data_IF_822392929025
#
_entry.id   IF_822392929025
#
_cell.length_a   1.000
_cell.length_b   1.000
_cell.length_c   1.000
_cell.angle_alpha   90.00
_cell.angle_beta   90.00
_cell.angle_gamma   90.00
#
_symmetry.space_group_name_H-M   'P 1'
#
loop_
_entity.id
_entity.type
_entity.pdbx_description
1 polymer ?
#
# COMPACT_ATOMS: atom_id res chain seq x y z
N UNK A 1 19.88 2.22 -6.10
CA UNK A 1 18.30 2.56 -5.61
C UNK A 1 18.50 1.57 -4.77
N UNK A 2 18.46 1.75 -3.03
CA UNK A 2 17.72 0.55 -1.92
C UNK A 2 16.05 0.14 -2.94
N UNK A 3 16.28 -1.41 -3.30
CA UNK A 3 14.66 -1.97 -3.14
C UNK A 3 13.64 -1.88 -2.15
N UNK A 4 12.44 -0.80 -2.42
CA UNK A 4 11.45 -0.69 -1.36
C UNK A 4 10.23 -1.35 -1.90
N UNK A 5 10.16 -2.59 -0.65
CA UNK A 5 8.83 -3.05 -1.16
C UNK A 5 7.74 -2.92 -0.04
N UNK A 6 6.31 -3.42 -0.36
CA UNK A 6 5.18 -3.23 0.30
C UNK A 6 5.45 -3.46 1.92
N UNK A 7 4.58 -2.59 2.68
CA UNK A 7 5.34 -2.58 3.83
C UNK A 7 6.33 -1.87 4.35
N UNK A 8 7.32 -1.31 3.54
CA UNK A 8 8.43 -0.10 4.01
C UNK A 8 8.09 1.60 3.88
N UNK A 9 8.54 2.18 4.63
CA UNK A 9 8.45 3.88 4.88
C UNK A 9 8.99 4.15 3.46
N UNK A 10 8.05 4.84 2.35
CA UNK A 10 8.32 5.50 1.39
C UNK A 10 7.91 5.03 0.16
N UNK A 11 6.93 3.31 0.23
CA UNK A 11 7.01 2.58 -0.63
C UNK A 11 5.88 3.88 -1.71
N UNK A 12 4.91 4.05 -1.41
CA UNK A 12 4.24 5.19 -2.00
C UNK A 12 4.85 5.92 -2.43
N UNK A 13 5.44 6.71 -1.69
CA UNK A 13 6.45 8.16 -2.52
C UNK A 13 7.11 7.54 -3.92
N UNK A 14 8.25 6.53 -3.51
CA UNK A 14 8.76 5.35 -5.06
C UNK A 14 8.11 4.94 -5.32
N UNK A 15 7.06 4.32 -5.60
CA UNK A 15 5.83 3.80 -6.69
C UNK A 15 5.29 5.14 -7.37
N UNK A 16 5.43 6.38 -6.44
CA UNK A 16 4.77 7.53 -7.67
C UNK A 16 5.64 7.89 -8.46
N UNK A 17 6.94 7.95 -8.09
CA UNK A 17 7.99 8.04 -8.82
C UNK A 17 8.42 7.63 -10.36
N UNK A 18 8.22 6.15 -9.60
CA UNK A 18 8.61 5.37 -10.95
C UNK A 18 6.99 5.51 -11.99
N UNK A 19 6.15 5.42 -11.21
CA UNK A 19 4.70 5.31 -12.09
C UNK A 19 4.66 6.73 -13.45
N UNK A 20 5.09 7.88 -12.44
CA UNK A 20 5.29 8.84 -13.56
C UNK A 20 6.19 8.78 -13.97
N UNK A 21 7.43 8.14 -13.88
CA UNK A 21 8.69 7.66 -15.15
C UNK A 21 8.00 6.99 -16.03
N UNK A 22 7.52 5.66 -16.12
CA UNK A 22 6.69 4.84 -16.89
C UNK A 22 5.49 5.36 -17.61
N UNK A 23 5.08 6.12 -17.06
CA UNK A 23 3.57 6.70 -17.71
C UNK A 23 4.49 7.83 -18.59
N UNK A 24 5.23 8.79 -18.30
CA UNK A 24 5.88 9.62 -19.46
C UNK A 24 6.72 8.91 -20.61
N UNK A 25 7.30 7.60 -19.95
CA UNK A 25 7.68 7.36 -21.24
C UNK A 25 7.06 6.03 -22.39
N UNK A 26 5.99 5.60 -21.78
CA UNK A 26 4.54 4.93 -22.47
C UNK A 26 3.75 5.84 -23.34
N UNK A 27 3.51 7.29 -22.40
CA UNK A 27 3.12 8.26 -23.30
C UNK A 27 4.20 9.02 -24.44
N UNK A 28 5.19 9.35 -24.26
CA UNK A 28 6.07 9.41 -25.06
C UNK A 28 6.69 8.65 -26.34
N UNK A 29 6.44 7.34 -26.10
CA UNK A 29 6.15 6.25 -27.04
C UNK A 29 5.28 6.58 -27.94
N UNK A 30 4.08 6.51 -27.45
CA UNK A 30 2.55 6.82 -28.13
C UNK A 30 2.76 7.69 -29.25
N UNK A 31 3.25 8.99 -28.88
CA UNK A 31 3.23 10.20 -29.26
C UNK A 31 4.16 10.28 -30.91
N UNK A 32 5.37 9.40 -30.49
CA UNK A 32 6.45 9.61 -31.29
C UNK A 32 6.03 8.47 -32.36
N UNK A 33 5.27 7.57 -31.89
CA UNK A 33 4.70 6.38 -33.74
C UNK A 33 3.64 7.32 -34.05
N UNK A 34 2.77 8.22 -33.23
CA UNK A 34 2.08 8.56 -34.28
C UNK A 34 2.33 10.03 -34.75
N UNK A 35 3.09 10.32 -34.37
CA UNK A 35 3.44 11.45 -34.89
C UNK A 35 4.29 11.14 -36.11
N UNK A 36 5.06 10.08 -36.15
CA UNK A 36 6.23 9.49 -37.32
C UNK A 36 4.85 9.44 -38.06
N UNK A 37 4.37 8.37 -38.53
CA UNK A 37 2.89 7.79 -38.97
C UNK A 37 2.95 9.15 -39.60
N UNK A 38 2.14 10.21 -39.06
CA UNK A 38 1.41 11.48 -39.81
C UNK A 38 2.05 12.10 -40.60
N UNK A 39 3.43 12.29 -39.89
CA UNK A 39 4.64 12.69 -41.02
C UNK A 39 4.76 11.88 -42.12
N UNK A 40 5.00 10.88 -41.96
CA UNK A 40 5.88 10.06 -43.46
C UNK A 40 3.94 9.40 -44.25
N UNK A 41 3.41 9.30 -43.59
CA UNK A 41 2.21 8.78 -44.78
C UNK A 41 0.77 10.06 -44.79
N UNK A 42 0.93 10.74 -44.10
CA UNK A 42 0.74 12.23 -44.35
C UNK A 42 -1.04 11.71 -44.17
N UNK A 43 -1.37 10.83 -43.41
CA UNK A 43 -2.80 10.27 -43.58
C UNK A 43 -3.12 9.24 -42.01
N UNK A 44 -4.12 9.04 -41.35
CA UNK A 44 -4.00 8.35 -40.14
C UNK A 44 -4.05 6.92 -40.12
N UNK A 45 -4.56 6.34 -41.35
CA UNK A 45 -4.80 4.92 -41.48
C UNK A 45 -3.48 4.09 -42.04
N UNK A 46 -3.14 4.38 -41.00
CA UNK A 46 -1.71 3.83 -41.06
C UNK A 46 -1.16 2.65 -40.04
N UNK A 47 -0.22 1.89 -40.72
CA UNK A 47 0.08 0.39 -39.73
C UNK A 47 0.63 1.06 -37.90
N UNK A 48 1.33 2.58 -37.93
CA UNK A 48 1.74 3.39 -37.37
C UNK A 48 0.76 3.90 -36.17
N UNK A 49 -0.27 4.52 -36.89
CA UNK A 49 -1.71 4.59 -35.92
C UNK A 49 -2.18 3.57 -35.24
N UNK A 50 -2.22 2.23 -36.04
CA UNK A 50 -2.57 0.86 -35.77
C UNK A 50 -1.56 0.28 -34.06
N UNK A 51 -0.14 0.46 -34.23
CA UNK A 51 0.79 -0.11 -33.26
C UNK A 51 0.59 1.38 -32.29
N UNK A 52 0.22 2.39 -32.48
CA UNK A 52 0.20 3.64 -31.37
C UNK A 52 -1.19 3.05 -30.40
N UNK A 53 -2.31 2.63 -31.72
CA UNK A 53 -3.60 2.55 -30.53
C UNK A 53 -3.10 1.04 -29.79
N UNK A 54 -2.35 -0.26 -30.19
CA UNK A 54 -2.42 -1.21 -29.43
C UNK A 54 -1.43 -0.24 -27.98
N UNK A 55 -0.32 0.63 -28.23
CA UNK A 55 0.26 1.15 -27.06
C UNK A 55 -0.66 1.95 -26.18
N UNK A 56 -1.48 2.22 -26.34
CA UNK A 56 -2.55 3.09 -25.34
C UNK A 56 -2.95 2.00 -24.16
N UNK A 57 -3.01 0.86 -24.35
CA UNK A 57 -3.41 -0.35 -23.88
C UNK A 57 -2.58 0.02 -22.40
N UNK A 58 -1.10 -0.67 -22.69
CA UNK A 58 -0.41 -0.69 -21.46
C UNK A 58 0.06 0.95 -20.94
N UNK A 59 -0.30 1.81 -21.63
CA UNK A 59 -0.47 3.03 -21.42
C UNK A 59 -1.68 3.56 -20.65
N UNK A 60 -2.69 3.46 -20.89
CA UNK A 60 -3.90 3.76 -19.99
C UNK A 60 -3.71 2.87 -18.70
N UNK A 61 -3.32 1.89 -18.36
CA UNK A 61 -3.50 1.22 -17.43
C UNK A 61 -2.15 1.50 -16.58
N UNK A 62 -0.99 2.14 -16.84
CA UNK A 62 -0.04 2.76 -16.47
C UNK A 62 -0.79 4.13 -15.58
N UNK A 63 -1.23 5.32 -16.46
CA UNK A 63 -2.09 6.34 -16.17
C UNK A 63 -3.32 6.15 -15.03
N UNK A 64 -3.80 4.91 -14.90
CA UNK A 64 -4.69 4.50 -14.40
C UNK A 64 -3.53 4.32 -12.07
N UNK A 65 -2.85 3.66 -12.52
CA UNK A 65 -1.94 3.49 -11.83
C UNK A 65 -1.22 4.81 -10.80
N UNK A 66 -0.38 5.57 -12.12
CA UNK A 66 -0.16 7.28 -11.88
C UNK A 66 -1.15 7.88 -10.77
N UNK A 67 -2.36 7.86 -11.09
CA UNK A 67 -3.53 8.65 -10.75
C UNK A 67 -3.91 8.05 -9.21
N UNK A 68 -3.48 7.12 -9.06
CA UNK A 68 -3.99 6.03 -7.90
C UNK A 68 -2.68 6.38 -6.76
N UNK A 69 -1.31 6.17 -7.32
CA UNK A 69 -0.24 6.78 -6.63
C UNK A 69 0.14 8.25 -6.52
N UNK A 70 -0.87 9.11 -6.95
CA UNK A 70 -0.59 10.84 -6.74
C UNK A 70 -1.71 10.83 -5.77
N UNK A 71 -2.79 10.70 -5.64
CA UNK A 71 -3.77 10.37 -4.43
C UNK A 71 -3.53 9.64 -3.32
N UNK A 72 -2.87 8.91 -3.79
CA UNK A 72 -2.05 8.23 -2.02
C UNK A 72 -1.82 8.87 -1.13
N UNK A 73 -2.11 8.95 0.28
CA UNK A 73 -1.49 9.82 1.15
C UNK A 73 -0.47 8.65 1.53
N UNK A 74 0.85 8.52 1.96
CA UNK A 74 1.75 8.08 2.68
C UNK A 74 1.94 8.20 3.92
N UNK A 75 2.66 7.05 4.84
CA UNK A 75 3.42 8.02 6.14
C UNK A 75 4.43 9.09 5.69
N UNK A 76 3.89 10.65 6.97
CA UNK A 76 5.14 11.50 6.88
C UNK A 76 6.06 11.02 7.64
N UNK A 77 7.51 11.91 7.24
CA UNK A 77 8.84 11.47 7.97
C UNK A 77 8.93 11.42 9.04
N UNK A 78 8.15 12.49 10.02
CA UNK A 78 7.59 12.98 11.20
C UNK A 78 6.92 11.97 12.19
N UNK A 79 5.80 11.63 11.61
CA UNK A 79 4.66 10.38 12.45
C UNK A 79 5.91 8.90 11.95
N UNK A 80 6.46 8.59 10.96
CA UNK A 80 7.44 7.47 11.07
C UNK A 80 8.82 7.50 11.91
N UNK A 81 9.16 8.42 12.56
CA UNK A 81 10.23 8.98 13.31
C UNK A 81 9.59 8.82 15.03
N UNK A 82 8.64 9.73 15.11
CA UNK A 82 7.91 9.06 15.91
C UNK A 82 7.36 7.51 16.65
N UNK A 83 6.56 6.90 15.48
CA UNK A 83 6.63 5.23 15.52
C UNK A 83 7.79 4.61 15.66
N UNK A 84 8.60 4.68 14.98
CA UNK A 84 10.06 3.89 15.42
C UNK A 84 10.39 3.82 16.87
N UNK A 85 10.13 5.29 17.50
CA UNK A 85 10.95 5.85 18.89
C UNK A 85 10.22 5.10 19.81
N UNK A 86 8.46 4.35 19.93
CA UNK A 86 7.60 4.08 20.71
C UNK A 86 7.51 2.30 20.04
N UNK A 87 7.92 1.81 18.81
CA UNK A 87 7.50 0.48 18.33
C UNK A 87 8.03 -0.86 19.01
N UNK A 88 9.33 -0.01 19.69
CA UNK A 88 10.54 -1.25 20.41
C UNK A 88 10.64 -2.28 19.56
N UNK A 89 10.54 -3.42 19.49
CA UNK A 89 11.09 -4.99 18.60
C UNK A 89 8.98 -5.16 18.04
N UNK A 90 8.29 -4.47 17.85
CA UNK A 90 6.84 -4.77 16.83
C UNK A 90 7.15 -4.95 15.76
N UNK A 91 6.66 -5.17 15.06
CA UNK A 91 6.72 -5.43 13.34
C UNK A 91 5.98 -4.21 12.85
N UNK A 92 6.31 -3.14 12.50
CA UNK A 92 5.35 -2.49 11.74
C UNK A 92 5.54 -1.97 10.31
N UNK A 93 4.52 -1.88 9.78
CA UNK A 93 4.36 -2.18 8.15
C UNK A 93 3.99 -0.59 8.16
N UNK A 94 4.15 0.09 6.62
CA UNK A 94 4.14 0.91 6.51
C UNK A 94 3.22 1.54 4.93
N UNK A 95 2.83 2.43 4.96
CA UNK A 95 2.15 2.75 3.48
C UNK A 95 1.14 2.40 2.68
N UNK A 96 0.15 1.64 3.03
CA UNK A 96 -0.50 0.57 3.13
C UNK A 96 -1.67 1.72 2.35
N UNK A 97 -2.59 1.02 1.21
CA UNK A 97 -3.86 1.55 0.11
C UNK A 97 -4.36 0.41 0.82
N UNK A 98 -5.25 0.34 1.59
CA UNK A 98 -6.40 -0.56 1.27
C UNK A 98 -7.39 -0.38 0.61
N UNK A 99 -7.97 -1.11 -0.80
CA UNK A 99 -8.90 -0.57 -1.65
C UNK A 99 -10.57 -1.64 -1.18
N UNK A 100 -11.27 -0.72 -0.70
CA UNK A 100 -12.71 -1.34 -0.93
C UNK A 100 -13.11 -1.03 -2.87
N UNK A 101 -14.54 -1.64 -3.30
CA UNK A 101 -14.90 -1.10 -4.08
C UNK A 101 -15.49 -0.17 -4.02
N UNK A 102 -15.74 0.65 -3.66
CA UNK A 102 -16.22 2.07 -3.20
C UNK A 102 -15.32 3.29 -2.81
N UNK A 103 -14.27 3.02 -1.99
CA UNK A 103 -13.07 3.81 -1.81
C UNK A 103 -12.02 3.15 -1.08
N UNK A 104 -11.25 4.11 -1.32
CA UNK A 104 -9.76 3.53 -1.02
C UNK A 104 -9.35 4.38 0.32
N UNK A 105 -8.84 3.43 1.16
CA UNK A 105 -8.25 4.02 2.31
C UNK A 105 -6.50 4.13 3.01
N UNK A 106 -6.01 5.18 3.24
CA UNK A 106 -5.03 5.26 3.44
C UNK A 106 -4.50 4.95 4.65
N UNK A 107 -3.63 3.84 5.26
CA UNK A 107 -3.21 3.46 6.32
C UNK A 107 -1.62 3.69 6.44
N UNK A 108 -1.17 4.69 6.93
CA UNK A 108 0.35 5.08 6.83
C UNK A 108 1.23 3.90 7.94
N UNK A 109 0.66 3.01 9.07
CA UNK A 109 1.40 2.34 9.79
C UNK A 109 0.16 1.18 10.23
N UNK A 110 0.77 0.18 10.25
CA UNK A 110 0.10 -0.82 10.94
C UNK A 110 0.65 -1.79 11.65
N UNK A 111 0.22 -2.72 12.44
CA UNK A 111 1.02 -3.73 13.39
C UNK A 111 0.25 -4.57 14.24
N UNK A 112 0.49 -5.93 13.65
CA UNK A 112 0.15 -7.11 14.28
C UNK A 112 0.57 -7.85 15.54
N UNK A 113 0.00 -8.48 16.92
CA UNK A 113 0.08 -9.13 18.10
C UNK A 113 -0.90 -9.75 18.21
N UNK A 114 -0.77 -10.79 18.85
CA UNK A 114 -1.57 -11.37 19.94
C UNK A 114 -3.46 -11.18 19.64
N UNK A 115 -3.78 -11.62 18.49
CA UNK A 115 -4.87 -11.15 17.49
C UNK A 115 -5.31 -9.71 17.62
N UNK A 116 -4.47 -8.68 18.25
CA UNK A 116 -4.95 -7.29 17.71
C UNK A 116 -4.04 -6.47 16.61
N UNK A 117 -5.07 -6.19 15.59
CA UNK A 117 -4.53 -5.43 14.37
C UNK A 117 -4.83 -4.07 14.73
N UNK A 118 -3.72 -3.31 14.93
CA UNK A 118 -3.38 -1.88 15.50
C UNK A 118 -2.97 -1.06 13.79
N UNK A 119 -4.09 0.06 13.33
CA UNK A 119 -3.58 0.64 12.24
C UNK A 119 -4.05 2.24 12.70
N UNK A 120 -2.96 3.08 11.67
CA UNK A 120 -3.02 4.71 12.19
C UNK A 120 -2.83 5.17 10.65
N UNK A 121 -4.15 6.45 11.38
CA UNK A 121 -4.20 7.07 9.56
C UNK A 121 -4.38 8.62 10.47
N UNK A 122 -3.76 9.37 9.37
CA UNK A 122 -3.51 10.42 9.20
C UNK A 122 -4.33 11.54 8.48
N UNK A 123 -5.12 10.15 7.42
CA UNK A 123 -6.32 10.77 6.75
C UNK A 123 -7.42 11.46 7.80
N UNK A 124 -7.64 12.74 7.67
CA UNK A 124 -8.83 13.35 8.21
C UNK A 124 -10.42 13.18 7.63
N UNK A 125 -10.02 12.94 6.67
CA UNK A 125 -11.57 12.74 5.40
C UNK A 125 -11.99 10.73 5.40
N UNK A 126 -10.71 10.04 6.07
CA UNK A 126 -10.83 9.05 5.66
C UNK A 126 -12.25 8.27 6.80
N UNK A 127 -13.26 7.61 6.67
CA UNK A 127 -14.34 6.83 7.65
C UNK A 127 -13.52 5.79 8.26
N UNK A 128 -12.91 5.65 9.48
CA UNK A 128 -12.22 4.71 10.11
C UNK A 128 -12.76 3.56 10.80
N UNK A 129 -14.07 4.09 10.89
CA UNK A 129 -15.12 2.50 11.00
C UNK A 129 -15.41 1.81 9.86
N UNK A 130 -15.50 2.17 9.09
CA UNK A 130 -15.70 1.57 7.48
C UNK A 130 -14.87 0.87 6.50
N UNK A 131 -13.35 1.72 7.55
CA UNK A 131 -12.25 0.59 7.21
C UNK A 131 -11.69 -0.30 7.86
N UNK A 132 -12.09 -0.14 9.43
CA UNK A 132 -12.20 -1.64 10.43
C UNK A 132 -13.30 -2.60 10.10
N UNK A 133 -14.22 -2.35 9.46
CA UNK A 133 -15.09 -3.49 9.06
C UNK A 133 -14.65 -4.17 8.03
N UNK A 134 -14.17 -2.98 6.90
CA UNK A 134 -13.68 -3.86 5.87
C UNK A 134 -12.50 -4.78 5.66
N UNK A 135 -11.21 -4.06 6.77
CA UNK A 135 -10.30 -5.19 7.39
C UNK A 135 -10.83 -6.38 7.76
N UNK A 136 -11.68 -6.12 9.00
CA UNK A 136 -12.42 -7.44 9.49
C UNK A 136 -12.88 -8.33 8.36
N UNK A 137 -13.49 -7.51 7.31
CA UNK A 137 -13.64 -8.94 6.14
C UNK A 137 -12.79 -9.51 5.80
N UNK A 138 -12.24 -8.86 5.34
CA UNK A 138 -10.90 -9.37 4.73
C UNK A 138 -9.89 -10.68 5.70
N UNK A 139 -10.34 -9.67 7.05
CA UNK A 139 -9.29 -11.24 8.23
C UNK A 139 -10.21 -12.15 8.02
N UNK A 140 -11.30 -12.18 8.39
CA UNK A 140 -12.58 -13.37 8.45
C UNK A 140 -12.65 -14.55 6.72
N UNK A 141 -12.01 -13.62 5.85
CA UNK A 141 -12.16 -14.95 4.67
C UNK A 141 -10.71 -15.44 5.23
N UNK A 142 -10.03 -14.51 5.44
CA UNK A 142 -8.79 -15.32 5.98
C UNK A 142 -8.24 -16.29 6.87
N UNK A 143 -9.12 -16.66 7.75
CA UNK A 143 -9.43 -17.66 8.98
C UNK A 143 -9.29 -16.47 10.09
N UNK A 144 -9.05 -15.46 9.87
CA UNK A 144 -9.00 -14.65 11.50
C UNK A 144 -9.93 -13.46 11.82
N UNK A 145 -11.10 -14.32 12.11
CA UNK A 145 -12.29 -13.78 12.27
C UNK A 145 -12.07 -13.50 13.99
N UNK A 146 -11.05 -13.78 14.87
CA UNK A 146 -11.24 -13.28 16.49
C UNK A 146 -10.30 -12.00 16.34
N UNK A 147 -9.82 -11.84 15.14
CA UNK A 147 -8.85 -10.58 15.50
C UNK A 147 -9.60 -9.00 16.14
N UNK A 148 -9.21 -8.88 16.56
CA UNK A 148 -9.89 -7.27 17.09
C UNK A 148 -9.19 -5.97 16.28
N UNK A 149 -9.76 -5.28 15.99
CA UNK A 149 -9.12 -4.14 14.66
C UNK A 149 -9.63 -3.06 15.17
N UNK A 150 -8.52 -1.99 15.17
CA UNK A 150 -8.82 -0.92 15.75
C UNK A 150 -7.63 0.15 14.61
N UNK A 151 -8.33 1.29 14.06
CA UNK A 151 -7.65 2.32 13.32
C UNK A 151 -7.55 3.27 14.79
N UNK A 152 -6.75 4.06 14.87
CA UNK A 152 -6.49 5.32 14.91
C UNK A 152 -5.95 6.50 14.11
N UNK A 153 -7.08 7.99 14.13
CA UNK A 153 -6.54 8.86 13.72
C UNK A 153 -5.58 10.03 14.24
N UNK A 154 -5.47 9.69 15.82
CA UNK A 154 -3.84 10.48 16.55
C UNK A 154 -3.08 9.66 16.37
N UNK A 155 -2.01 10.18 16.71
CA UNK A 155 -0.59 9.78 16.42
C UNK A 155 -0.48 9.45 17.68
N UNK A 156 -0.58 10.14 18.66
CA UNK A 156 -0.31 9.82 19.99
C UNK A 156 -0.95 8.86 20.56
N UNK A 157 -2.24 8.41 20.59
CA UNK A 157 -3.24 7.29 20.72
C UNK A 157 -2.64 5.92 20.31
N UNK A 158 -2.34 6.27 18.76
CA UNK A 158 -1.61 4.90 18.14
C UNK A 158 -0.48 4.49 19.13
N UNK A 159 0.59 5.73 19.47
CA UNK A 159 1.74 5.81 19.86
C UNK A 159 1.70 5.10 21.39
N UNK A 160 0.62 5.21 22.19
CA UNK A 160 0.32 4.52 23.37
C UNK A 160 -0.26 3.61 23.56
N UNK A 161 -0.51 3.47 22.35
CA UNK A 161 -1.17 1.48 22.05
C UNK A 161 -0.47 0.99 21.76
N UNK A 162 0.99 1.16 20.87
CA UNK A 162 2.43 0.40 20.52
C UNK A 162 3.03 0.59 21.69
N UNK A 163 3.16 1.02 22.74
CA UNK A 163 3.81 1.04 24.27
C UNK A 163 3.24 -0.02 24.52
N UNK A 164 1.72 -0.21 24.62
CA UNK A 164 1.03 -0.96 25.42
C UNK A 164 1.38 -2.59 24.59
N UNK A 165 1.36 -2.84 23.35
CA UNK A 165 1.06 -3.76 22.47
C UNK A 165 3.26 -4.74 22.71
N UNK A 166 3.99 -3.62 23.26
CA UNK A 166 5.61 -3.93 23.17
C UNK A 166 5.35 -4.39 24.66
N UNK A 167 4.97 -4.36 26.02
CA UNK A 167 5.23 -4.31 26.90
C UNK A 167 4.36 -5.78 26.69
N UNK A 168 2.87 -6.23 26.49
CA UNK A 168 2.64 -7.37 25.70
C UNK A 168 3.22 -8.75 25.55
N UNK A 169 4.10 -7.63 24.41
CA UNK A 169 5.17 -8.86 23.49
C UNK A 169 6.42 -9.45 24.18
N UNK A 170 6.54 -8.27 25.34
CA UNK A 170 8.01 -8.58 26.77
C UNK A 170 7.35 -9.96 27.36
N UNK A 171 6.28 -9.59 27.72
CA UNK A 171 5.77 -10.31 28.99
C UNK A 171 5.45 -11.87 28.35
N UNK A 172 4.77 -12.06 26.95
CA UNK A 172 4.35 -13.12 26.55
C UNK A 172 6.20 -13.78 25.88
N UNK A 173 6.77 -13.29 24.99
CA UNK A 173 8.03 -13.56 24.54
C UNK A 173 7.90 -13.56 23.38
N UNK A 174 6.70 -12.94 22.78
CA UNK A 174 6.21 -13.32 21.17
C UNK A 174 7.37 -11.93 20.35
N UNK A 175 8.11 -12.93 19.44
CA UNK A 175 8.56 -12.38 18.50
C UNK A 175 7.81 -11.95 16.90
N UNK A 176 7.39 -11.06 16.53
CA UNK A 176 6.31 -10.65 15.46
C UNK A 176 7.27 -10.76 13.83
N UNK A 177 8.75 -11.17 14.45
CA UNK A 177 9.75 -10.89 12.84
C UNK A 177 9.66 -12.62 12.70
N UNK A 178 9.91 -13.12 13.44
CA UNK A 178 10.21 -14.60 13.72
C UNK A 178 9.02 -15.35 13.57
N UNK A 179 7.61 -14.93 13.34
CA UNK A 179 6.20 -15.06 13.29
C UNK A 179 6.15 -15.03 11.50
N UNK A 180 6.44 -13.97 10.67
CA UNK A 180 6.72 -13.93 9.59
C UNK A 180 7.85 -14.61 8.96
N UNK A 181 8.65 -14.84 9.25
CA UNK A 181 10.02 -15.47 8.94
C UNK A 181 9.55 -17.05 8.59
N UNK A 182 8.51 -17.46 9.83
CA UNK A 182 8.43 -18.86 9.71
C UNK A 182 7.22 -18.98 8.76
N UNK A 183 6.87 -18.05 8.16
CA UNK A 183 5.71 -18.94 6.82
C UNK A 183 6.30 -19.28 6.08
N UNK A 184 5.22 -20.38 5.78
CA UNK A 184 6.08 -21.28 4.49
C UNK A 184 5.01 -21.29 3.24
N UNK A 185 5.13 -20.97 2.14
CA UNK A 185 4.26 -20.85 1.07
C UNK A 185 3.65 -22.26 0.60
N UNK A 186 2.35 -21.62 0.62
CA UNK A 186 0.91 -22.92 0.71
C UNK A 186 0.20 -22.96 1.71
N UNK A 187 1.15 -22.42 2.93
CA UNK A 187 0.10 -22.45 4.29
C UNK A 187 -0.66 -21.09 4.39
N UNK A 188 -1.38 -20.96 5.68
CA UNK A 188 -2.12 -19.75 5.57
C UNK A 188 -1.39 -18.58 5.98
N UNK A 189 -1.75 -17.64 5.10
CA UNK A 189 -0.68 -16.27 5.19
C UNK A 189 -0.83 -15.50 6.56
N UNK A 190 0.34 -15.33 7.10
CA UNK A 190 0.08 -14.66 8.32
C UNK A 190 -0.75 -13.39 8.35
N UNK A 191 -0.79 -12.67 9.32
CA UNK A 191 -2.50 -11.57 9.39
C UNK A 191 -1.55 -10.07 8.88
N UNK A 192 -0.54 -10.22 9.33
CA UNK A 192 0.34 -8.99 8.77
C UNK A 192 0.21 -9.52 7.35
N UNK A 193 1.01 -10.58 6.58
CA UNK A 193 0.97 -10.92 5.69
C UNK A 193 -0.21 -10.41 4.67
N UNK A 194 -1.97 -10.82 5.32
CA UNK A 194 -3.16 -10.84 5.03
C UNK A 194 -3.32 -9.21 4.72
N UNK A 195 -2.62 -8.45 5.41
CA UNK A 195 -3.13 -6.71 5.38
C UNK A 195 -1.86 -6.00 4.40
N UNK A 196 -0.70 -6.60 4.06
CA UNK A 196 -0.16 -6.73 3.21
C UNK A 196 -1.07 -6.94 1.81
N UNK A 197 -1.02 -8.17 2.04
CA UNK A 197 -1.76 -8.71 0.19
C UNK A 197 -3.09 -8.14 -0.22
N UNK A 198 -3.88 -7.50 1.20
CA UNK A 198 -5.16 -6.25 1.15
C UNK A 198 -4.72 -5.05 0.64
N UNK A 199 -3.77 -4.95 0.70
CA UNK A 199 -3.10 -3.62 0.43
C UNK A 199 -2.33 -3.64 -0.98
N UNK A 200 -2.53 -1.95 -1.92
CA UNK A 200 -2.48 -2.28 -3.04
C UNK A 200 -0.30 -2.04 -3.43
#
# INVERSE_FOLDING_TARGET
MKKIYKGDFGYIENNRKKAIIRTSIFLAIVLILFLTGLFFKHTQKNVFSILAALFCLPTGWSGVNLIMFLKAKGCSKEDFRVIESHKGELLIHYDHIITSYEKNYYVMASTVLDKNICCYTSDKDMDTSDCEKHIKKMMASSGYSSYSIKIFDDLKSFCDRLDQLEKLRADKGIDPQKIEDSWEAGTVETPAGVLLSISL
#
